data_IF_027528189269
#
_entry.id   IF_027528189269
#
_cell.length_a   1.000
_cell.length_b   1.000
_cell.length_c   1.000
_cell.angle_alpha   90.00
_cell.angle_beta   90.00
_cell.angle_gamma   90.00
#
_symmetry.space_group_name_H-M   'P 1'
#
loop_
_entity.id
_entity.type
_entity.pdbx_description
1 polymer ?
#
# COMPACT_ATOMS: atom_id res chain seq x y z
N UNK A 1 -20.55 5.33 -11.74
CA UNK A 1 -20.01 5.33 -10.56
C UNK A 1 -19.21 5.42 -10.96
N UNK A 2 -17.84 5.44 -8.89
CA UNK A 2 -16.87 5.74 -9.15
C UNK A 2 -15.95 5.05 -7.65
N UNK A 3 -15.31 4.38 -7.90
CA UNK A 3 -14.70 3.25 -6.77
C UNK A 3 -13.66 3.17 -6.73
N UNK A 4 -12.81 3.22 -5.81
CA UNK A 4 -11.75 3.00 -5.26
C UNK A 4 -11.32 2.78 -4.21
N UNK A 5 -9.85 1.81 -3.92
CA UNK A 5 -9.87 0.92 -2.69
C UNK A 5 -8.24 1.53 -2.08
N UNK A 6 -8.56 1.56 -0.58
CA UNK A 6 -7.55 2.46 0.15
C UNK A 6 -7.07 1.33 1.37
N UNK A 7 -6.05 1.14 1.25
CA UNK A 7 -5.32 0.32 2.18
C UNK A 7 -5.81 1.02 3.72
N UNK A 8 -6.12 0.91 4.66
CA UNK A 8 -5.98 1.58 5.46
C UNK A 8 -5.22 0.87 6.62
N UNK A 9 -4.31 2.07 7.26
CA UNK A 9 -3.13 1.76 8.04
C UNK A 9 -3.63 1.83 9.70
N UNK A 10 -3.27 0.97 10.31
CA UNK A 10 -3.31 1.37 11.83
C UNK A 10 -3.33 2.37 12.82
N UNK A 11 -3.49 2.52 13.67
CA UNK A 11 -2.82 3.81 14.31
C UNK A 11 -0.97 3.54 14.64
N UNK A 12 -0.44 2.25 14.66
CA UNK A 12 0.83 2.31 15.31
C UNK A 12 1.74 2.13 13.43
N UNK A 13 1.32 2.53 12.50
CA UNK A 13 1.71 2.85 11.48
C UNK A 13 1.97 4.47 11.13
N UNK A 14 0.75 4.66 11.51
CA UNK A 14 0.63 6.44 11.60
C UNK A 14 1.81 6.83 11.74
N UNK A 15 2.41 8.44 11.69
CA UNK A 15 3.45 8.97 11.90
C UNK A 15 2.98 10.63 11.58
N UNK A 16 4.64 11.54 11.37
CA UNK A 16 4.07 12.90 11.98
C UNK A 16 4.67 13.48 10.83
N UNK A 17 4.88 12.81 9.75
CA UNK A 17 5.38 13.68 8.96
C UNK A 17 5.04 12.58 7.38
N UNK A 18 4.61 13.65 6.55
CA UNK A 18 4.18 13.00 4.98
C UNK A 18 4.48 13.51 4.05
N UNK A 19 4.55 12.32 2.58
CA UNK A 19 5.03 13.75 0.95
C UNK A 19 3.68 12.87 0.40
N UNK A 20 2.76 13.88 -0.01
CA UNK A 20 1.35 13.30 -0.58
C UNK A 20 1.52 12.77 -2.08
N UNK A 21 0.83 12.14 -2.39
CA UNK A 21 0.52 11.64 -4.20
C UNK A 21 -0.73 11.57 -4.36
N UNK A 22 -1.05 12.84 -5.49
CA UNK A 22 -2.36 12.83 -6.20
C UNK A 22 -2.17 13.18 -7.71
N UNK A 23 -2.84 13.88 -8.09
CA UNK A 23 -3.27 14.28 -9.65
C UNK A 23 -3.44 15.26 -9.54
N UNK A 24 -2.53 16.02 -10.95
CA UNK A 24 -3.62 17.39 -11.57
C UNK A 24 -4.58 17.43 -12.50
N UNK A 25 -5.31 18.23 -13.02
CA UNK A 25 -5.98 18.27 -13.69
C UNK A 25 -7.41 17.81 -13.25
N UNK A 26 -8.44 17.66 -14.23
CA UNK A 26 -9.55 16.62 -14.01
C UNK A 26 -10.75 17.32 -13.59
N UNK A 27 -11.85 16.96 -12.56
CA UNK A 27 -13.36 17.60 -12.53
C UNK A 27 -13.56 17.22 -10.99
N UNK A 28 -14.73 18.57 -10.32
CA UNK A 28 -15.00 18.80 -9.13
C UNK A 28 -13.99 19.40 -8.16
N UNK A 29 -13.65 19.35 -6.94
CA UNK A 29 -12.88 20.02 -5.95
C UNK A 29 -11.49 19.33 -6.51
N UNK A 30 -11.21 18.50 -7.23
CA UNK A 30 -9.33 18.50 -7.97
C UNK A 30 -9.23 17.63 -6.74
N UNK A 31 -7.49 18.03 -6.49
CA UNK A 31 -6.75 17.43 -5.99
C UNK A 31 -7.18 17.43 -4.57
N UNK A 32 -7.35 16.63 -3.80
CA UNK A 32 -7.69 17.06 -1.92
C UNK A 32 -6.64 16.14 -1.12
N UNK A 33 -6.42 16.96 0.22
CA UNK A 33 -5.99 16.66 1.49
C UNK A 33 -6.74 16.18 2.45
N UNK A 34 -6.95 15.13 3.21
CA UNK A 34 -7.31 15.09 4.48
C UNK A 34 -6.30 14.57 5.47
N UNK A 35 -6.66 15.35 6.57
CA UNK A 35 -6.14 15.01 7.76
C UNK A 35 -6.24 14.79 8.78
N UNK A 36 -6.64 13.49 9.69
CA UNK A 36 -7.33 13.22 10.57
C UNK A 36 -6.53 13.19 11.81
N UNK A 37 -7.00 13.68 13.04
CA UNK A 37 -6.45 13.82 14.34
C UNK A 37 -6.36 12.74 15.11
N UNK A 38 -5.66 11.88 15.79
CA UNK A 38 -6.07 10.96 16.47
C UNK A 38 -6.61 11.26 18.40
N UNK A 39 -5.48 12.68 18.52
CA UNK A 39 -5.36 12.78 19.95
C UNK A 39 -5.79 14.73 19.59
N UNK A 40 -6.48 14.71 20.86
CA UNK A 40 -6.58 16.38 20.70
C UNK A 40 -5.97 17.16 21.05
N UNK A 41 -5.56 18.95 21.02
CA UNK A 41 -4.63 19.52 20.48
C UNK A 41 -3.35 18.88 19.30
N UNK A 42 -3.42 18.73 18.63
CA UNK A 42 -3.13 18.25 17.66
C UNK A 42 -2.55 19.39 16.52
N UNK A 43 -1.34 19.79 16.75
CA UNK A 43 -1.13 20.79 15.89
C UNK A 43 -0.70 20.15 14.35
N UNK A 44 -0.74 20.40 13.44
CA UNK A 44 -0.56 20.18 12.16
C UNK A 44 -0.02 21.38 10.79
N UNK A 45 0.74 21.42 10.15
CA UNK A 45 1.10 22.21 9.41
C UNK A 45 0.97 21.45 8.04
N UNK A 46 0.09 21.94 7.09
CA UNK A 46 0.13 21.45 5.76
C UNK A 46 0.52 22.58 5.03
N UNK A 47 1.81 22.04 3.64
CA UNK A 47 2.10 22.78 2.92
C UNK A 47 2.28 22.24 1.41
N UNK A 48 0.60 22.62 0.94
CA UNK A 48 0.30 22.84 -0.20
C UNK A 48 1.45 22.79 -0.99
N UNK A 49 1.48 21.87 -2.69
CA UNK A 49 2.56 22.13 -3.68
C UNK A 49 2.43 23.54 -4.29
N UNK A 50 3.79 24.59 -4.32
CA UNK A 50 3.51 25.56 -4.42
C UNK A 50 2.88 26.83 -3.36
N UNK A 51 2.46 26.75 -2.54
CA UNK A 51 1.44 27.16 -1.61
C UNK A 51 2.55 27.79 -0.66
N UNK A 52 1.74 28.72 0.68
CA UNK A 52 2.37 28.86 1.73
C UNK A 52 1.74 27.53 3.03
N UNK A 53 2.80 27.67 4.19
CA UNK A 53 2.13 26.73 5.25
C UNK A 53 0.91 27.21 5.35
N UNK A 54 0.28 25.91 5.83
CA UNK A 54 -1.20 26.28 6.61
C UNK A 54 -0.87 25.87 8.05
N UNK A 55 -1.48 26.48 9.20
CA UNK A 55 -1.27 26.03 10.64
C UNK A 55 -2.48 25.87 11.02
N UNK A 56 -2.95 24.29 11.42
CA UNK A 56 -4.23 23.97 12.04
C UNK A 56 -4.24 23.71 12.83
N UNK A 57 -5.32 23.55 14.34
CA UNK A 57 -4.87 22.71 15.47
C UNK A 57 -6.41 21.74 15.50
N UNK A 58 -6.23 20.59 15.76
CA UNK A 58 -7.74 19.74 15.44
C UNK A 58 -7.11 18.72 17.00
N UNK A 59 -8.79 18.91 17.19
CA UNK A 59 -9.22 17.82 18.28
C UNK A 59 -9.26 16.65 17.96
N UNK A 60 -9.54 15.36 19.15
CA UNK A 60 -9.28 14.38 18.40
C UNK A 60 -10.79 14.09 17.88
N UNK A 61 -10.49 13.19 16.35
CA UNK A 61 -11.85 12.90 15.42
C UNK A 61 -12.12 14.13 14.56
N UNK A 62 -11.57 15.37 14.80
CA UNK A 62 -11.17 16.30 13.82
C UNK A 62 -10.56 16.46 12.79
N UNK A 63 -11.47 16.16 11.71
CA UNK A 63 -10.54 16.23 9.93
C UNK A 63 -10.38 17.37 9.64
N UNK A 64 -8.84 18.23 9.26
CA UNK A 64 -9.04 18.93 8.26
C UNK A 64 -8.63 18.98 7.02
N UNK A 65 -10.04 19.53 5.83
CA UNK A 65 -9.63 19.19 4.27
C UNK A 65 -9.44 20.18 3.63
N UNK A 66 -8.67 20.25 2.64
CA UNK A 66 -7.57 21.04 1.75
C UNK A 66 -8.45 20.35 0.40
N UNK A 67 -9.18 21.17 -0.68
CA UNK A 67 -8.78 21.12 -1.71
C UNK A 67 -8.53 22.33 -2.72
N UNK A 68 -7.59 21.69 -3.25
CA UNK A 68 -6.33 22.12 -4.87
C UNK A 68 -7.13 22.69 -5.44
N UNK A 69 -8.49 22.14 -6.16
CA UNK A 69 -8.97 22.70 -7.57
C UNK A 69 -7.83 21.35 -8.71
N UNK A 70 -7.68 22.63 -9.58
CA UNK A 70 -6.85 21.60 -10.48
C UNK A 70 -5.49 21.82 -10.33
N UNK A 71 -5.06 22.12 -9.06
CA UNK A 71 -3.56 21.90 -8.43
C UNK A 71 -3.25 20.64 -8.71
N UNK A 72 -2.30 20.44 -9.06
CA UNK A 72 -1.41 18.95 -8.78
C UNK A 72 -0.98 18.99 -7.10
N UNK A 73 -1.74 18.59 -6.60
CA UNK A 73 -0.60 18.72 -4.85
C UNK A 73 -0.49 17.33 -4.56
N UNK A 74 0.38 16.63 -5.70
CA UNK A 74 1.21 16.23 -5.47
C UNK A 74 2.90 16.56 -4.62
N UNK A 75 3.64 16.11 -4.09
CA UNK A 75 4.94 16.43 -3.31
C UNK A 75 4.56 17.51 -2.23
N UNK A 76 2.95 17.81 -1.62
CA UNK A 76 2.87 18.39 -0.82
C UNK A 76 3.04 17.66 0.37
N UNK A 77 3.32 18.52 1.67
CA UNK A 77 3.48 18.02 2.83
C UNK A 77 2.62 18.33 3.83
N UNK A 78 2.76 17.16 4.82
CA UNK A 78 1.74 17.45 5.75
C UNK A 78 3.06 17.04 7.00
N UNK A 79 3.43 18.09 8.74
CA UNK A 79 3.92 17.71 9.51
C UNK A 79 2.97 17.94 10.71
N UNK A 80 3.37 17.23 11.62
CA UNK A 80 2.37 17.20 12.87
C UNK A 80 3.18 17.32 14.31
N UNK A 81 2.79 17.51 14.99
CA UNK A 81 3.21 17.02 16.47
C UNK A 81 3.07 15.53 17.53
N UNK A 82 1.68 15.38 16.45
CA UNK A 82 1.24 14.05 16.98
C UNK A 82 0.65 13.22 16.09
N UNK A 83 0.58 11.79 16.53
CA UNK A 83 0.18 11.09 15.20
C UNK A 83 -0.98 11.52 14.50
N UNK A 84 -1.35 11.37 13.17
CA UNK A 84 -2.30 11.99 12.48
C UNK A 84 -2.54 10.50 11.18
N UNK A 85 -3.69 10.61 10.82
CA UNK A 85 -4.23 10.08 9.72
C UNK A 85 -3.70 10.76 8.05
N UNK A 86 -3.31 10.37 7.25
CA UNK A 86 -3.31 11.36 6.03
C UNK A 86 -3.84 10.90 4.64
N UNK A 87 -4.86 11.34 4.48
CA UNK A 87 -5.33 10.68 3.35
C UNK A 87 -5.10 11.70 1.93
N UNK A 88 -4.84 11.32 0.75
CA UNK A 88 -4.88 12.34 -0.53
C UNK A 88 -5.41 11.84 -1.65
N UNK A 89 -5.82 12.50 -2.21
CA UNK A 89 -6.48 11.94 -3.89
C UNK A 89 -7.14 13.19 -4.77
N UNK A 90 -7.91 12.94 -5.27
CA UNK A 90 -8.74 13.46 -6.26
C UNK A 90 -10.02 13.37 -6.38
N UNK A 91 -11.13 14.24 -6.43
CA UNK A 91 -12.50 14.42 -6.78
C UNK A 91 -12.62 13.88 -7.80
N UNK A 92 -12.28 13.60 -9.22
CA UNK A 92 -12.51 13.01 -10.16
C UNK A 92 -10.76 13.40 -11.30
N UNK A 93 -10.30 12.24 -10.93
CA UNK A 93 -9.06 12.62 -11.81
C UNK A 93 -9.18 12.18 -13.46
N UNK A 94 -8.66 12.76 -14.03
CA UNK A 94 -8.22 11.59 -15.45
C UNK A 94 -6.73 11.47 -15.30
N UNK A 95 -6.45 10.04 -15.69
CA UNK A 95 -4.78 9.50 -15.53
C UNK A 95 -4.97 8.91 -16.55
N UNK A 96 -3.77 9.39 -17.85
CA UNK A 96 -3.34 10.75 -17.31
C UNK A 96 -4.26 11.74 -17.88
N UNK A 97 -3.59 12.86 -18.16
CA UNK A 97 -4.86 14.04 -17.66
C UNK A 97 -5.02 14.18 -19.34
N UNK A 98 -6.70 14.48 -19.44
CA UNK A 98 -6.75 14.42 -20.56
C UNK A 98 -7.79 13.21 -21.56
N UNK A 99 -7.66 12.30 -20.75
CA UNK A 99 -8.05 10.93 -20.89
C UNK A 99 -9.90 11.29 -21.10
N UNK A 100 -10.87 10.67 -21.91
CA UNK A 100 -12.19 10.86 -21.55
C UNK A 100 -12.91 10.93 -20.65
N UNK A 101 -12.55 9.93 -19.51
CA UNK A 101 -13.19 9.75 -17.96
C UNK A 101 -12.07 9.79 -17.35
N UNK A 102 -13.09 10.22 -16.12
CA UNK A 102 -12.66 10.43 -14.53
C UNK A 102 -12.44 9.30 -13.51
N UNK A 103 -11.85 9.37 -12.59
CA UNK A 103 -12.15 8.19 -11.19
C UNK A 103 -12.06 8.84 -10.10
N UNK A 104 -12.34 8.83 -8.76
CA UNK A 104 -12.05 9.58 -7.76
C UNK A 104 -10.54 8.66 -7.46
N UNK A 105 -9.66 9.37 -6.68
CA UNK A 105 -8.69 8.55 -6.22
C UNK A 105 -8.68 9.47 -4.70
N UNK A 106 -8.66 8.07 -4.01
CA UNK A 106 -8.32 8.15 -2.30
C UNK A 106 -7.18 7.06 -1.95
N UNK A 107 -6.09 7.85 -1.48
CA UNK A 107 -4.90 6.92 -0.19
C UNK A 107 -5.03 7.22 0.88
N UNK A 108 -4.62 6.55 2.04
CA UNK A 108 -4.06 7.04 2.99
C UNK A 108 -2.46 6.77 2.82
N UNK A 109 -1.70 7.98 3.03
CA UNK A 109 -0.55 8.22 2.58
C UNK A 109 0.20 7.69 3.74
N UNK A 110 1.52 6.80 3.27
CA UNK A 110 2.33 6.35 3.81
C UNK A 110 3.42 7.59 4.57
N UNK A 111 3.56 7.43 6.36
CA UNK A 111 4.59 8.40 6.97
C UNK A 111 6.22 7.82 6.51
N UNK A 112 6.75 9.27 6.42
CA UNK A 112 8.02 9.15 6.02
C UNK A 112 9.39 8.27 6.34
N UNK A 113 8.73 8.19 7.71
CA UNK A 113 9.75 7.25 8.77
C UNK A 113 9.10 5.93 8.05
N UNK A 114 8.63 5.63 7.20
CA UNK A 114 7.99 4.17 6.61
C UNK A 114 8.27 3.85 5.32
N UNK A 115 9.04 4.92 4.80
CA UNK A 115 9.16 4.83 3.84
C UNK A 115 10.81 4.33 3.31
N UNK A 116 11.23 4.01 1.88
CA UNK A 116 12.24 3.34 1.86
C UNK A 116 12.89 3.80 0.60
N UNK A 117 13.93 3.30 0.20
CA UNK A 117 15.28 4.01 -0.16
C UNK A 117 14.83 2.68 -2.07
N UNK A 118 14.51 1.61 -2.02
CA UNK A 118 14.38 0.57 -3.16
C UNK A 118 12.61 -0.06 -2.99
N UNK A 119 12.44 0.40 -4.24
CA UNK A 119 11.03 -0.55 -4.63
C UNK A 119 11.28 -1.08 -6.13
N UNK A 120 10.36 -1.97 -5.94
CA UNK A 120 10.07 -2.56 -7.71
C UNK A 120 8.47 -2.93 -7.64
N UNK A 121 8.66 -2.04 -8.81
CA UNK A 121 7.00 -2.17 -9.65
C UNK A 121 6.88 -2.91 -10.73
N UNK A 122 5.11 -3.89 -10.71
CA UNK A 122 5.01 -4.41 -11.98
C UNK A 122 3.74 -3.69 -12.63
N UNK A 123 3.89 -3.42 -13.30
CA UNK A 123 2.22 -2.89 -14.49
C UNK A 123 1.32 -4.47 -13.98
N UNK A 124 0.08 -3.49 -13.83
CA UNK A 124 -1.09 -4.30 -13.61
C UNK A 124 -1.35 -5.08 -14.54
N UNK A 125 -2.34 -5.71 -14.28
CA UNK A 125 -3.19 -5.99 -15.62
C UNK A 125 -3.93 -4.87 -16.60
N UNK A 126 -4.77 -4.09 -15.33
CA UNK A 126 -5.13 -2.73 -16.76
C UNK A 126 -4.21 -2.48 -17.39
N UNK A 127 -3.09 -2.29 -17.03
CA UNK A 127 -2.06 -1.87 -17.81
C UNK A 127 -2.01 -2.27 -19.84
N UNK A 128 -2.87 -3.48 -19.88
CA UNK A 128 -2.65 -4.05 -21.39
C UNK A 128 -3.82 -3.29 -22.15
N UNK A 129 -4.86 -2.82 -20.88
CA UNK A 129 -6.11 -2.21 -21.42
C UNK A 129 -6.15 -0.27 -21.44
N UNK A 130 -4.85 0.66 -21.41
CA UNK A 130 -4.86 1.56 -21.02
C UNK A 130 -3.44 2.10 -21.84
N UNK A 131 -2.53 1.53 -22.10
CA UNK A 131 -1.23 1.74 -22.52
C UNK A 131 -0.18 1.48 -21.59
N UNK A 132 -0.09 1.00 -20.67
CA UNK A 132 0.97 1.21 -19.32
C UNK A 132 0.08 1.44 -17.90
N UNK A 133 1.07 1.63 -16.95
CA UNK A 133 0.25 2.27 -15.92
C UNK A 133 1.28 3.74 -15.61
N UNK A 134 1.12 4.98 -14.75
CA UNK A 134 1.90 5.48 -14.14
C UNK A 134 2.72 5.29 -13.18
N UNK A 135 3.61 5.76 -12.94
CA UNK A 135 4.67 5.68 -11.74
C UNK A 135 5.24 6.93 -10.87
N UNK A 136 4.85 7.58 -10.04
CA UNK A 136 5.46 8.90 -9.42
C UNK A 136 6.73 8.47 -8.28
N UNK A 137 7.53 8.91 -8.69
CA UNK A 137 8.44 9.06 -7.64
C UNK A 137 8.66 10.31 -6.89
N UNK A 138 8.22 10.20 -4.87
CA UNK A 138 8.03 11.81 -4.84
C UNK A 138 9.63 12.06 -4.16
N UNK A 139 10.26 12.73 -4.17
CA UNK A 139 11.39 13.11 -3.26
C UNK A 139 10.98 13.86 -1.67
N UNK A 140 11.43 13.31 -0.85
CA UNK A 140 11.30 13.70 0.71
C UNK A 140 12.45 14.85 1.32
N UNK A 141 13.56 15.09 0.11
CA UNK A 141 14.73 15.28 0.79
C UNK A 141 15.35 16.20 -0.62
N UNK A 142 15.76 17.49 -0.39
CA UNK A 142 16.50 18.21 -1.62
C UNK A 142 17.50 16.86 -2.10
N UNK A 143 17.71 17.52 -3.50
CA UNK A 143 19.30 16.54 -4.51
C UNK A 143 18.80 15.15 -4.08
N UNK A 144 17.57 14.52 -4.17
CA UNK A 144 17.13 13.18 -4.32
C UNK A 144 17.74 12.45 -5.59
N UNK A 145 18.48 11.78 -5.73
CA UNK A 145 18.80 11.30 -6.82
C UNK A 145 17.71 9.83 -7.11
N UNK A 146 17.37 10.34 -8.12
CA UNK A 146 16.28 8.80 -8.82
C UNK A 146 17.08 8.17 -10.13
N UNK A 147 17.12 6.63 -9.90
CA UNK A 147 17.44 5.43 -10.36
C UNK A 147 16.50 4.76 -11.06
N UNK A 148 15.99 4.69 -12.24
CA UNK A 148 15.00 3.65 -12.96
C UNK A 148 16.05 2.53 -13.45
N UNK A 149 16.00 1.06 -13.12
CA UNK A 149 16.83 0.21 -14.15
C UNK A 149 18.43 0.65 -14.44
N UNK A 150 18.71 0.99 -12.79
CA UNK A 150 20.05 1.66 -13.07
C UNK A 150 20.67 2.61 -13.49
N UNK A 151 19.92 3.31 -14.27
CA UNK A 151 19.69 4.83 -15.15
C UNK A 151 19.32 5.79 -14.00
N UNK A 152 20.25 6.85 -13.58
CA UNK A 152 20.02 8.32 -13.39
C UNK A 152 18.72 8.64 -14.17
N UNK A 153 17.68 9.01 -14.08
CA UNK A 153 16.51 9.79 -15.06
C UNK A 153 16.33 10.92 -14.10
N UNK A 154 16.26 11.25 -12.75
CA UNK A 154 16.07 12.66 -11.88
C UNK A 154 16.92 13.08 -10.81
N UNK A 155 17.26 14.07 -10.86
CA UNK A 155 17.41 14.78 -9.06
C UNK A 155 16.26 15.76 -8.80
N UNK A 156 15.99 15.05 -8.01
CA UNK A 156 14.70 15.92 -7.39
C UNK A 156 14.61 16.43 -5.99
N UNK A 157 14.35 17.65 -6.14
CA UNK A 157 14.24 18.54 -4.49
C UNK A 157 12.91 17.92 -4.10
N UNK A 158 13.04 18.44 -2.50
CA UNK A 158 11.71 17.81 -1.69
C UNK A 158 10.42 18.19 -2.35
N UNK A 159 9.28 17.86 -2.30
CA UNK A 159 8.11 17.91 -3.15
C UNK A 159 8.11 17.68 -4.81
N UNK A 160 9.52 17.85 -5.30
CA UNK A 160 9.16 17.00 -6.60
C UNK A 160 9.09 16.24 -7.01
N UNK A 161 8.69 15.66 -8.47
CA UNK A 161 8.39 14.22 -8.05
C UNK A 161 9.03 13.82 -9.54
N UNK A 162 9.31 12.64 -9.76
CA UNK A 162 9.54 11.72 -11.69
C UNK A 162 8.10 11.24 -12.10
N UNK A 163 7.49 10.99 -12.80
CA UNK A 163 6.99 10.35 -13.75
C UNK A 163 7.26 9.53 -14.51
N UNK A 164 7.00 8.67 -14.19
CA UNK A 164 7.24 7.63 -15.81
C UNK A 164 5.92 6.60 -16.01
N UNK A 165 5.44 6.45 -17.50
CA UNK A 165 5.27 5.37 -17.87
C UNK A 165 5.47 3.53 -17.38
N UNK A 166 4.52 2.72 -17.29
CA UNK A 166 4.87 1.63 -16.74
C UNK A 166 4.53 1.08 -17.72
N UNK A 167 5.36 0.56 -19.34
CA UNK A 167 4.06 -0.78 -20.25
C UNK A 167 3.99 -1.34 -19.23
N UNK A 168 2.77 -2.02 -20.15
CA UNK A 168 2.21 -3.13 -20.02
C UNK A 168 3.19 -4.28 -20.06
N UNK A 169 2.88 -5.62 -19.02
CA UNK A 169 3.22 -6.72 -19.09
C UNK A 169 5.17 -6.12 -18.82
N UNK A 170 5.75 -5.28 -17.95
CA UNK A 170 6.55 -4.97 -17.81
C UNK A 170 6.97 -4.84 -16.00
N UNK A 171 7.94 -4.31 -15.41
CA UNK A 171 8.02 -3.89 -14.62
C UNK A 171 9.61 -3.19 -14.03
N UNK A 172 9.75 -2.81 -13.15
CA UNK A 172 10.74 -2.32 -13.10
C UNK A 172 11.41 -1.20 -12.15
N UNK A 173 12.94 -1.69 -11.03
CA UNK A 173 13.36 -1.07 -9.83
C UNK A 173 13.50 0.07 -10.10
N UNK A 174 13.26 0.71 -8.78
CA UNK A 174 13.30 2.06 -8.79
C UNK A 174 14.16 2.47 -7.26
N UNK A 175 15.69 2.96 -7.18
CA UNK A 175 16.43 3.21 -6.32
C UNK A 175 16.39 4.97 -6.13
N UNK A 176 16.62 5.01 -5.27
CA UNK A 176 16.51 6.64 -4.70
C UNK A 176 17.62 6.45 -3.84
N UNK A 177 18.41 7.85 -3.58
CA UNK A 177 19.40 8.20 -3.14
C UNK A 177 19.19 8.29 -1.35
N UNK A 178 17.49 8.82 -1.38
CA UNK A 178 17.09 8.84 -0.23
C UNK A 178 15.64 8.39 -0.17
N UNK A 179 15.02 8.40 0.75
CA UNK A 179 13.68 7.55 1.64
C UNK A 179 12.84 8.78 0.52
N UNK A 180 12.16 8.09 -0.44
CA UNK A 180 10.76 8.93 -1.18
C UNK A 180 9.46 7.71 -1.05
N UNK A 181 8.34 8.53 -1.38
CA UNK A 181 7.23 8.02 -2.09
C UNK A 181 7.12 7.66 -3.43
N UNK A 182 6.47 6.59 -3.49
CA UNK A 182 6.35 5.57 -4.69
C UNK A 182 5.10 5.66 -4.94
N UNK A 183 4.35 6.21 -5.87
CA UNK A 183 2.86 5.76 -6.24
C UNK A 183 2.66 5.20 -7.68
N UNK A 184 1.74 3.69 -7.67
CA UNK A 184 1.40 3.83 -9.29
C UNK A 184 0.07 4.05 -9.40
N UNK A 185 -0.17 4.55 -10.96
CA UNK A 185 -1.74 4.74 -10.75
C UNK A 185 -2.29 3.94 -12.14
N UNK A 186 -3.30 3.37 -12.11
CA UNK A 186 -4.19 2.66 -13.33
C UNK A 186 -4.49 3.93 -14.16
N UNK A 187 -4.27 3.86 -15.50
CA UNK A 187 -4.55 4.66 -16.28
C UNK A 187 -5.70 4.29 -16.79
N UNK A 188 -6.92 5.65 -17.58
CA UNK A 188 -7.99 5.53 -17.58
C UNK A 188 -8.39 4.66 -18.98
N UNK A 189 -8.69 3.74 -19.08
CA UNK A 189 -8.72 3.07 -20.89
C UNK A 189 -9.96 3.57 -21.59
N UNK A 190 -10.67 4.46 -21.29
CA UNK A 190 -11.26 5.63 -22.51
C UNK A 190 -12.63 3.89 -22.51
N UNK A 191 -13.37 3.53 -21.38
CA UNK A 191 -14.39 2.42 -21.44
C UNK A 191 -14.04 1.47 -21.38
N UNK A 192 -12.39 0.62 -21.80
CA UNK A 192 -12.11 -0.72 -21.73
C UNK A 192 -11.88 -1.15 -20.49
N UNK A 193 -12.95 -1.12 -19.42
CA UNK A 193 -13.19 -2.00 -18.39
C UNK A 193 -11.22 -1.60 -17.33
N UNK A 194 -11.29 -0.31 -17.32
CA UNK A 194 -10.19 0.45 -16.37
C UNK A 194 -10.58 1.96 -16.24
N UNK A 195 -10.22 2.44 -15.46
CA UNK A 195 -10.69 3.67 -15.25
C UNK A 195 -9.72 3.98 -13.93
N UNK A 196 -9.39 5.60 -13.86
CA UNK A 196 -8.03 5.81 -12.96
C UNK A 196 -8.14 5.19 -11.26
N UNK A 197 -7.29 4.53 -11.12
CA UNK A 197 -7.19 4.00 -9.45
C UNK A 197 -5.60 4.73 -9.17
N UNK A 198 -5.61 4.74 -7.79
CA UNK A 198 -3.79 5.13 -7.48
C UNK A 198 -3.95 4.29 -6.23
N UNK A 199 -2.60 3.99 -5.90
CA UNK A 199 -1.99 3.44 -4.74
C UNK A 199 -0.37 3.61 -4.22
N UNK A 200 -0.11 3.86 -2.73
CA UNK A 200 1.18 4.10 -2.78
C UNK A 200 1.96 2.19 -2.67
N UNK A 201 2.82 2.41 -3.35
CA UNK A 201 3.54 1.23 -3.50
C UNK A 201 4.44 1.11 -2.58
N UNK A 202 4.69 0.04 -1.43
CA UNK A 202 5.48 -0.25 -0.39
C UNK A 202 6.60 -0.27 -0.65
N UNK A 203 8.06 -0.44 0.21
CA UNK A 203 9.40 -0.30 -0.18
C UNK A 203 9.77 -2.20 -0.32
N UNK A 204 10.93 -2.21 -1.02
CA UNK A 204 11.50 -4.04 -0.77
C UNK A 204 11.57 -4.38 0.40
N UNK A 205 11.82 -3.78 1.30
CA UNK A 205 12.60 -3.87 2.62
C UNK A 205 11.45 -4.27 3.48
N UNK A 206 9.97 -3.56 3.68
CA UNK A 206 8.61 -3.36 4.23
C UNK A 206 7.45 -4.84 3.98
N UNK A 207 8.05 -5.56 2.31
CA UNK A 207 7.02 -6.78 2.08
C UNK A 207 6.86 -7.34 2.90
N UNK A 208 5.79 -8.17 3.20
CA UNK A 208 5.51 -9.28 3.37
C UNK A 208 5.69 -10.77 2.91
N UNK A 209 5.81 -12.01 3.52
CA UNK A 209 5.72 -13.36 3.04
C UNK A 209 4.32 -14.09 3.12
N UNK A 210 3.07 -13.88 3.53
CA UNK A 210 1.85 -13.77 3.56
C UNK A 210 0.81 -12.64 3.65
N UNK A 211 -0.22 -12.75 2.87
CA UNK A 211 -0.98 -11.50 2.56
C UNK A 211 -3.08 -12.45 2.94
N UNK A 212 -3.34 -11.62 3.76
CA UNK A 212 -5.02 -12.15 3.39
C UNK A 212 -5.21 -10.78 2.78
N UNK A 213 -6.38 -11.02 2.43
CA UNK A 213 -6.88 -9.68 1.53
C UNK A 213 -8.50 -10.10 1.13
N UNK A 214 -9.52 -9.31 1.11
CA UNK A 214 -10.49 -9.90 0.08
C UNK A 214 -10.55 -8.89 -1.23
N UNK A 215 -11.26 -9.31 -2.41
CA UNK A 215 -11.32 -7.98 -3.76
C UNK A 215 -12.78 -7.97 -2.78
N UNK A 216 -13.07 -6.68 -3.46
CA UNK A 216 -14.63 -6.13 -3.66
C UNK A 216 -15.76 -7.23 -3.82
N UNK A 217 -16.80 -7.53 -3.01
CA UNK A 217 -18.03 -8.49 -3.44
C UNK A 217 -19.17 -7.93 -2.85
N UNK A 218 -20.19 -8.67 -3.09
CA UNK A 218 -21.85 -8.15 -3.01
C UNK A 218 -21.93 -7.08 -4.02
N UNK A 219 -22.18 -5.82 -3.92
CA UNK A 219 -22.81 -4.73 -5.07
C UNK A 219 -21.70 -3.71 -5.44
N UNK A 220 -20.66 -4.63 -5.02
CA UNK A 220 -19.19 -4.08 -4.79
C UNK A 220 -18.57 -5.21 -5.83
N UNK A 221 -18.86 -5.80 -6.37
CA UNK A 221 -18.22 -7.14 -6.77
C UNK A 221 -17.75 -7.02 -8.04
N UNK A 222 -16.40 -6.86 -8.61
CA UNK A 222 -15.99 -6.80 -9.46
C UNK A 222 -15.45 -8.11 -10.75
N UNK A 223 -15.61 -8.08 -11.78
CA UNK A 223 -15.47 -9.44 -13.34
C UNK A 223 -13.88 -9.93 -12.65
N UNK A 224 -12.83 -8.75 -12.88
CA UNK A 224 -11.79 -8.88 -13.02
C UNK A 224 -11.38 -8.59 -11.18
N UNK A 225 -10.34 -9.62 -10.74
CA UNK A 225 -9.59 -9.19 -9.89
C UNK A 225 -8.43 -9.47 -10.09
N UNK A 226 -7.35 -9.68 -9.88
CA UNK A 226 -6.18 -9.98 -9.33
C UNK A 226 -5.08 -9.33 -8.69
N UNK A 227 -3.77 -10.22 -8.42
CA UNK A 227 -2.52 -9.67 -7.58
C UNK A 227 -1.73 -9.71 -8.96
N UNK A 228 -1.17 -8.31 -8.68
CA UNK A 228 0.42 -8.08 -9.23
C UNK A 228 1.29 -8.11 -8.56
N UNK A 229 2.02 -8.96 -8.71
CA UNK A 229 3.33 -9.65 -7.89
C UNK A 229 4.49 -9.21 -8.78
N UNK A 230 5.50 -8.95 -7.34
CA UNK A 230 6.74 -9.15 -7.44
C UNK A 230 7.97 -9.95 -6.48
N UNK A 231 8.26 -10.86 -7.15
CA UNK A 231 8.57 -11.99 -6.00
C UNK A 231 9.90 -12.35 -6.57
N UNK A 232 10.99 -13.08 -5.91
CA UNK A 232 12.04 -13.44 -6.22
C UNK A 232 11.79 -14.78 -7.53
N UNK A 233 13.12 -14.61 -8.48
CA UNK A 233 13.23 -15.68 -8.93
C UNK A 233 12.86 -17.49 -8.66
N UNK A 234 13.82 -17.13 -7.56
CA UNK A 234 13.94 -18.70 -7.07
C UNK A 234 12.86 -19.13 -6.16
N UNK A 235 11.99 -18.25 -5.87
CA UNK A 235 10.92 -18.32 -4.80
C UNK A 235 9.79 -18.43 -5.95
N UNK A 236 9.33 -18.25 -7.07
CA UNK A 236 8.55 -18.80 -7.91
C UNK A 236 7.77 -19.99 -7.58
N UNK A 237 8.44 -21.11 -7.49
CA UNK A 237 7.73 -22.11 -7.18
C UNK A 237 7.11 -22.50 -5.96
N UNK A 238 7.19 -21.63 -5.06
CA UNK A 238 6.57 -21.44 -3.51
C UNK A 238 5.12 -20.66 -3.14
N UNK A 239 4.90 -19.60 -4.82
CA UNK A 239 3.96 -19.22 -4.39
C UNK A 239 2.69 -20.04 -4.74
N UNK A 240 1.87 -19.41 -3.51
CA UNK A 240 0.62 -20.13 -2.92
C UNK A 240 -0.71 -19.24 -2.96
N UNK A 241 -1.70 -19.69 -3.56
CA UNK A 241 -3.26 -19.14 -3.34
C UNK A 241 -3.79 -19.82 -3.01
N UNK A 242 -4.77 -19.70 -1.58
CA UNK A 242 -5.03 -20.46 -0.85
C UNK A 242 -4.73 -21.86 -0.64
N UNK A 243 -3.32 -21.76 -0.24
CA UNK A 243 -2.47 -23.25 0.02
C UNK A 243 -2.53 -23.78 -1.41
N UNK A 244 -2.85 -23.61 -2.41
CA UNK A 244 -2.79 -24.60 -3.70
C UNK A 244 -1.23 -23.76 -4.62
N UNK A 245 -0.79 -24.46 -5.79
CA UNK A 245 0.54 -24.04 -6.14
C UNK A 245 -0.27 -22.68 -7.37
N UNK A 246 0.54 -21.57 -7.45
CA UNK A 246 0.04 -20.48 -8.76
C UNK A 246 1.26 -20.84 -9.87
N UNK A 247 0.40 -20.60 -11.00
CA UNK A 247 0.63 -21.18 -12.69
C UNK A 247 1.26 -19.98 -12.75
N UNK A 248 3.14 -19.87 -12.58
CA UNK A 248 4.07 -19.15 -12.84
C UNK A 248 4.23 -18.75 -13.86
N UNK A 249 3.64 -19.50 -15.01
CA UNK A 249 4.72 -19.64 -16.28
C UNK A 249 4.60 -18.18 -17.02
N UNK A 250 4.11 -17.43 -16.97
CA UNK A 250 3.99 -15.87 -17.50
C UNK A 250 4.48 -14.77 -16.83
N UNK A 251 5.05 -15.46 -15.50
CA UNK A 251 6.08 -14.83 -14.60
C UNK A 251 7.07 -14.22 -16.22
N UNK A 252 7.70 -13.05 -15.60
CA UNK A 252 8.68 -13.01 -16.52
C UNK A 252 10.06 -11.91 -15.61
N UNK A 253 11.13 -12.03 -15.34
CA UNK A 253 12.32 -11.36 -14.81
C UNK A 253 12.23 -10.00 -15.04
N UNK A 254 12.28 -9.11 -13.94
CA UNK A 254 12.45 -7.89 -14.08
C UNK A 254 13.93 -7.20 -14.32
N UNK A 255 14.26 -7.45 -15.55
CA UNK A 255 15.96 -7.14 -16.21
C UNK A 255 16.77 -8.17 -15.20
N UNK A 256 17.89 -7.23 -14.42
CA UNK A 256 18.37 -8.34 -13.98
C UNK A 256 18.52 -8.14 -12.41
N UNK A 257 17.34 -8.13 -11.73
CA UNK A 257 17.40 -7.49 -10.41
C UNK A 257 17.45 -9.20 -9.60
N UNK A 258 17.20 -10.38 -10.34
CA UNK A 258 16.71 -11.45 -9.60
C UNK A 258 15.18 -11.57 -9.09
N UNK A 259 14.45 -10.45 -9.59
CA UNK A 259 13.40 -10.57 -8.91
C UNK A 259 12.13 -10.93 -10.38
N UNK A 260 11.45 -11.91 -10.28
CA UNK A 260 10.07 -11.71 -11.38
C UNK A 260 8.65 -11.00 -10.93
N UNK A 261 8.11 -10.68 -12.35
CA UNK A 261 6.97 -9.94 -11.73
C UNK A 261 5.71 -10.77 -12.61
N UNK A 262 4.49 -10.96 -11.79
CA UNK A 262 3.55 -11.59 -12.96
C UNK A 262 2.03 -11.06 -12.01
N UNK A 263 1.51 -11.77 -12.95
CA UNK A 263 -0.25 -11.42 -12.36
C UNK A 263 -1.00 -12.65 -11.94
N UNK A 264 -2.29 -12.64 -10.93
CA UNK A 264 -2.39 -14.13 -10.63
C UNK A 264 -3.74 -13.57 -10.74
N UNK A 265 -4.70 -14.31 -11.10
CA UNK A 265 -6.21 -13.91 -10.92
C UNK A 265 -6.83 -14.34 -9.80
N UNK A 266 -7.71 -13.91 -9.49
CA UNK A 266 -8.16 -13.82 -7.91
C UNK A 266 -9.43 -14.18 -8.05
N UNK A 267 -10.56 -14.80 -7.12
CA UNK A 267 -12.16 -15.05 -7.40
C UNK A 267 -12.37 -14.20 -6.41
N UNK A 268 -13.68 -13.92 -6.06
CA UNK A 268 -14.36 -12.91 -5.52
C UNK A 268 -14.44 -13.34 -3.77
N UNK A 269 -13.86 -12.84 -2.93
CA UNK A 269 -13.96 -12.97 -1.37
C UNK A 269 -12.04 -13.13 -0.97
N UNK A 270 -12.61 -13.46 0.36
CA UNK A 270 -11.31 -13.68 1.13
C UNK A 270 -10.25 -14.51 0.62
N UNK A 271 -8.79 -14.54 0.45
CA UNK A 271 -7.99 -15.00 -0.19
C UNK A 271 -6.50 -14.89 0.50
N UNK A 272 -5.47 -15.87 0.80
CA UNK A 272 -4.57 -15.75 1.14
C UNK A 272 -3.82 -16.08 0.07
N UNK A 273 -2.44 -15.35 -0.14
CA UNK A 273 -1.27 -15.49 -0.77
C UNK A 273 -0.07 -15.40 -0.22
N UNK A 274 0.57 -16.86 -0.11
CA UNK A 274 1.88 -16.85 0.34
C UNK A 274 3.32 -17.10 -0.04
N UNK A 275 4.40 -17.17 -0.15
CA UNK A 275 5.78 -17.56 -0.41
C UNK A 275 6.76 -17.88 0.66
N UNK A 276 7.69 -18.63 -0.23
CA UNK A 276 9.18 -19.10 1.22
C UNK A 276 10.00 -17.61 1.43
N UNK A 277 9.38 -16.38 1.02
CA UNK A 277 10.41 -15.07 1.44
C UNK A 277 9.24 -14.35 1.05
N UNK A 278 9.56 -12.61 1.62
CA UNK A 278 9.26 -11.88 1.15
C UNK A 278 8.49 -11.43 -0.46
N UNK A 279 7.66 -10.96 -0.62
CA UNK A 279 6.58 -10.45 -2.08
C UNK A 279 6.26 -9.37 -2.11
N UNK A 280 6.22 -8.61 -3.21
CA UNK A 280 5.15 -7.52 -3.29
C UNK A 280 3.81 -7.73 -3.55
N UNK A 281 2.89 -7.74 -3.11
CA UNK A 281 1.71 -7.81 -3.88
C UNK A 281 0.89 -6.58 -3.79
N UNK A 282 0.77 -6.22 -4.64
CA UNK A 282 -0.79 -4.85 -5.38
C UNK A 282 -2.03 -5.92 -5.94
N UNK A 283 -3.27 -5.33 -5.10
CA UNK A 283 -4.68 -5.87 -5.21
C UNK A 283 -5.28 -4.92 -6.22
N UNK A 284 -5.94 -5.59 -7.73
CA UNK A 284 -6.57 -4.33 -8.32
C UNK A 284 -7.61 -5.25 -8.72
N UNK A 285 -8.39 -4.41 -9.98
CA UNK A 285 -9.81 -5.02 -10.65
C UNK A 285 -10.24 -4.29 -11.34
N UNK A 286 -11.17 -4.83 -11.68
CA UNK A 286 -12.13 -3.36 -12.58
C UNK A 286 -13.31 -4.53 -13.87
N UNK A 287 -14.46 -3.72 -13.87
CA UNK A 287 -15.64 -4.03 -14.76
C UNK A 287 -16.07 -2.62 -14.95
N UNK A 288 -16.55 -2.96 -16.22
CA UNK A 288 -17.84 -1.89 -17.01
C UNK A 288 -17.28 -0.11 -16.31
N UNK A 289 -16.15 0.01 -16.51
CA UNK A 289 -15.29 1.45 -16.67
C UNK A 289 -15.47 1.49 -15.23
N UNK A 290 -15.04 0.52 -14.66
CA UNK A 290 -14.78 1.10 -13.06
C UNK A 290 -13.78 0.18 -12.79
N UNK A 291 -12.54 0.47 -11.32
CA UNK A 291 -11.28 -0.41 -11.07
C UNK A 291 -11.21 0.30 -10.23
N UNK A 292 -10.20 -0.46 -8.98
CA UNK A 292 -9.48 -0.64 -7.93
C UNK A 292 -8.30 -0.71 -8.25
N UNK A 293 -7.62 -0.45 -6.89
CA UNK A 293 -6.00 -0.21 -6.96
C UNK A 293 -5.38 -0.12 -5.54
N UNK A 294 -5.06 -1.34 -4.67
CA UNK A 294 -4.01 -1.15 -3.63
C UNK A 294 -3.08 -1.95 -3.35
N UNK A 295 -2.23 -1.72 -2.17
CA UNK A 295 -0.68 -2.22 -1.68
C UNK A 295 -1.88 -3.49 -1.37
N UNK A 296 -1.17 -4.82 -0.68
CA UNK A 296 -1.85 -5.64 -0.02
C UNK A 296 -1.16 -5.80 1.39
N UNK A 297 0.04 -4.98 1.95
CA UNK A 297 0.05 -4.50 3.30
C UNK A 297 1.15 -5.07 3.30
N UNK A 298 2.06 -4.26 4.35
CA UNK A 298 3.75 -4.14 4.67
C UNK A 298 3.68 -4.04 6.11
N UNK A 299 5.11 -4.76 6.39
CA UNK A 299 5.50 -4.36 7.92
C UNK A 299 5.13 -3.56 8.65
N UNK A 300 4.95 -2.16 8.78
CA UNK A 300 4.42 -1.57 9.33
C UNK A 300 2.94 -1.17 9.44
N UNK A 301 2.14 -2.05 8.57
CA UNK A 301 1.15 -2.05 8.38
C UNK A 301 0.54 -3.25 8.12
N UNK A 302 0.30 -4.89 8.20
CA UNK A 302 0.40 -5.94 8.12
C UNK A 302 -1.41 -6.19 7.57
N UNK A 303 -2.24 -5.37 8.71
CA UNK A 303 -3.31 -5.99 8.60
C UNK A 303 -3.76 -6.89 9.19
N UNK A 304 -4.79 -7.69 8.74
CA UNK A 304 -5.45 -9.44 8.45
C UNK A 304 -4.22 -10.05 8.31
N UNK A 305 -3.28 -9.94 7.58
CA UNK A 305 -2.11 -10.72 6.71
C UNK A 305 -1.17 -10.95 7.83
N UNK A 306 -1.36 -11.30 9.55
CA UNK A 306 -0.93 -12.15 10.45
C UNK A 306 -1.46 -13.24 10.50
N UNK A 307 -0.75 -13.86 10.91
CA UNK A 307 -1.17 -14.89 12.03
C UNK A 307 0.04 -14.60 12.68
N UNK A 308 0.37 -14.45 14.14
CA UNK A 308 1.03 -14.34 15.39
C UNK A 308 2.35 -15.33 15.07
N UNK A 309 3.47 -14.72 15.31
CA UNK A 309 4.63 -15.87 15.53
C UNK A 309 3.90 -15.65 17.28
N UNK A 310 3.54 -16.73 17.22
CA UNK A 310 3.76 -17.64 18.57
C UNK A 310 4.89 -18.16 18.29
N UNK A 311 5.82 -17.69 19.21
CA UNK A 311 7.35 -18.16 19.55
C UNK A 311 6.59 -19.30 20.99
N UNK A 312 5.70 -20.21 20.85
CA UNK A 312 5.86 -20.68 22.14
C UNK A 312 7.25 -20.69 22.60
N UNK A 313 7.32 -20.17 23.15
CA UNK A 313 8.03 -19.95 24.35
C UNK A 313 8.20 -21.70 25.23
N UNK A 314 8.83 -22.29 25.24
CA UNK A 314 7.71 -23.19 26.48
C UNK A 314 8.24 -22.89 27.69
N UNK A 315 6.67 -22.80 28.53
CA UNK A 315 6.28 -22.70 29.56
C UNK A 315 7.58 -22.85 30.61
N UNK A 316 8.41 -22.59 30.81
CA UNK A 316 9.88 -22.84 31.71
C UNK A 316 8.72 -23.87 33.06
N UNK A 317 8.94 -25.04 32.90
CA UNK A 317 8.41 -26.14 33.80
C UNK A 317 8.34 -26.13 35.32
N UNK A 318 7.45 -24.95 35.71
CA UNK A 318 7.83 -24.68 37.40
C UNK A 318 5.89 -24.70 37.91
N UNK A 319 5.11 -24.69 37.04
CA UNK A 319 3.45 -24.64 37.02
C UNK A 319 3.36 -26.18 37.85
N UNK A 320 3.82 -27.20 36.65
CA UNK A 320 3.66 -28.81 36.92
C UNK A 320 3.98 -29.39 38.24
N UNK A 321 4.89 -28.47 38.87
CA UNK A 321 5.57 -29.09 40.27
C UNK A 321 5.02 -28.57 41.38
N UNK A 322 3.92 -27.83 40.83
CA UNK A 322 3.03 -27.31 42.51
C UNK A 322 1.38 -27.84 42.38
N UNK A 323 1.45 -28.65 41.13
CA UNK A 323 0.14 -29.03 41.42
C UNK A 323 -0.02 -30.50 41.90
N UNK A 324 1.19 -31.07 41.71
CA UNK A 324 1.60 -32.72 42.29
C UNK A 324 1.81 -32.89 43.49
N UNK A 325 2.56 -31.49 44.27
CA UNK A 325 2.64 -31.21 45.77
C UNK A 325 0.86 -31.76 46.59
N UNK A 326 0.42 -30.55 46.01
CA UNK A 326 -0.78 -30.31 46.61
C UNK A 326 -1.99 -31.43 46.45
N UNK A 327 -1.85 -32.42 45.40
CA UNK A 327 -3.18 -33.65 44.99
C UNK A 327 -2.04 -34.70 45.89
N UNK A 328 -0.94 -34.71 46.25
CA UNK A 328 -0.44 -35.92 47.41
C UNK A 328 -0.56 -35.88 48.75
N UNK A 329 -0.94 -34.51 49.43
CA UNK A 329 -1.56 -33.94 50.72
C UNK A 329 -2.90 -34.11 50.75
N UNK A 330 -3.94 -34.40 49.79
CA UNK A 330 -5.40 -34.51 50.16
C UNK A 330 -5.36 -35.76 49.89
N UNK A 331 -4.80 -36.90 49.16
CA UNK A 331 -4.86 -38.35 49.06
C UNK A 331 -4.69 -38.96 50.37
N UNK A 332 -4.06 -38.51 51.16
CA UNK A 332 -3.50 -39.21 52.77
C UNK A 332 -4.50 -38.91 53.69
N UNK A 333 -5.70 -38.25 53.48
CA UNK A 333 -6.56 -38.42 54.69
C UNK A 333 -7.70 -38.78 54.90
N UNK A 334 -7.78 -39.65 53.65
CA UNK A 334 -9.29 -40.34 53.26
C UNK A 334 -8.88 -41.85 53.47
N UNK A 335 -7.87 -42.90 53.94
CA UNK A 335 -7.89 -43.78 54.65
C UNK A 335 -7.08 -44.01 56.11
N UNK A 336 -7.94 -44.11 56.88
CA UNK A 336 -7.96 -44.68 58.15
C UNK A 336 -8.92 -44.47 58.74
N UNK A 337 -10.42 -44.80 58.79
CA UNK A 337 -11.61 -45.09 59.45
C UNK A 337 -12.37 -45.94 58.73
N UNK A 338 -11.40 -47.15 59.25
CA UNK A 338 -12.24 -48.23 59.58
C UNK A 338 -11.16 -49.25 60.52
#
# INVERSE_FOLDING_TARGET
ATTDMTYLQDSNALGTNYVVASMGGGFGEGSQVAVHATQDNTQITFTPKGGAAINVTLQKGETYKYAGGSTDLTGSSVTADKAVAVFSGHACAQVPIGTSFCDTLLEQAIATDKLSKVYEVAASKGATLAGGDLVRVIATTNGTQVKVNGAVVATLNKGQFHEMTLAANTGAKIETSEVAAVAQYLKGGGGSNTDPAMSYVPGKDTWLKSYRLATPSGGAAFSVNYASIVIATDDLDSLLLNGADVDTSSFTAIGTTGLSRGNVDLALGLFEMSAANSFLLMLGGGSGADSYYTYGGATFAPGISEPPTTNNVPIPGTIFLVGAALASLGLTRKRRAA
#
